data_IF_995047116010
#
_entry.id   IF_995047116010
#
_cell.length_a   1.000
_cell.length_b   1.000
_cell.length_c   1.000
_cell.angle_alpha   90.00
_cell.angle_beta   90.00
_cell.angle_gamma   90.00
#
_symmetry.space_group_name_H-M   'P 1'
#
loop_
_entity.id
_entity.type
_entity.pdbx_description
1 polymer ?
#
# COMPACT_ATOMS: atom_id res chain seq x y z
N UNK A 1 -35.33 -28.06 39.82
CA UNK A 1 -35.81 -27.01 38.81
C UNK A 1 -34.85 -25.51 39.63
N UNK A 2 -33.83 -25.06 39.37
CA UNK A 2 -33.48 -23.72 39.53
C UNK A 2 -32.73 -23.45 38.20
N UNK A 3 -33.23 -22.38 37.83
CA UNK A 3 -32.59 -21.60 36.61
C UNK A 3 -31.79 -20.11 37.43
N UNK A 4 -30.61 -20.60 36.80
CA UNK A 4 -29.38 -19.55 37.06
C UNK A 4 -29.61 -18.54 35.85
N UNK A 5 -29.57 -17.54 36.01
CA UNK A 5 -29.77 -16.29 35.02
C UNK A 5 -28.30 -16.01 34.68
N UNK A 6 -27.90 -16.20 33.29
CA UNK A 6 -26.40 -15.82 32.66
C UNK A 6 -26.68 -14.11 32.72
N UNK A 7 -26.22 -13.18 33.58
CA UNK A 7 -25.56 -12.15 33.46
C UNK A 7 -24.97 -11.89 31.63
N UNK A 8 -25.33 -11.09 30.91
CA UNK A 8 -24.91 -10.47 29.78
C UNK A 8 -23.43 -9.11 30.86
N UNK A 9 -22.39 -9.48 31.08
CA UNK A 9 -21.45 -8.56 31.18
C UNK A 9 -21.41 -7.64 29.99
N UNK A 10 -21.34 -6.45 29.87
CA UNK A 10 -21.73 -5.54 28.83
C UNK A 10 -20.20 -5.08 28.93
N UNK A 11 -19.63 -5.33 27.81
CA UNK A 11 -18.25 -4.83 27.54
C UNK A 11 -18.54 -3.36 26.75
N UNK A 12 -17.82 -2.73 27.44
CA UNK A 12 -17.38 -1.56 27.70
C UNK A 12 -16.78 -0.94 26.06
N UNK A 13 -17.17 -0.65 24.73
CA UNK A 13 -16.59 -0.52 23.86
C UNK A 13 -15.50 1.03 24.17
N UNK A 14 -14.61 1.42 24.34
CA UNK A 14 -13.79 2.52 24.41
C UNK A 14 -13.55 3.21 22.83
N UNK A 15 -14.53 3.96 22.85
CA UNK A 15 -14.38 4.52 21.18
C UNK A 15 -13.60 5.77 21.61
N UNK A 16 -12.43 4.81 21.39
CA UNK A 16 -10.62 5.85 20.82
C UNK A 16 -11.00 6.93 19.71
N UNK A 17 -11.77 8.11 20.04
CA UNK A 17 -11.83 9.33 19.52
C UNK A 17 -9.69 9.49 18.97
N UNK A 18 -9.86 9.65 17.76
CA UNK A 18 -8.47 9.91 17.21
C UNK A 18 -8.41 11.35 16.96
N UNK A 19 -7.28 12.26 17.61
CA UNK A 19 -7.16 13.40 17.93
C UNK A 19 -6.71 13.80 16.74
N UNK A 20 -7.16 14.38 15.92
CA UNK A 20 -6.11 14.61 14.88
C UNK A 20 -5.78 16.33 14.58
N UNK A 21 -4.27 16.47 15.52
CA UNK A 21 -3.56 17.17 15.29
C UNK A 21 -3.00 17.71 13.96
N UNK A 22 -3.95 18.96 13.46
CA UNK A 22 -2.83 19.08 12.21
C UNK A 22 -2.24 20.31 12.73
N UNK A 23 -0.65 19.93 12.27
CA UNK A 23 0.59 21.08 12.52
C UNK A 23 0.03 23.32 12.01
N UNK A 24 0.13 23.65 12.87
CA UNK A 24 0.98 25.18 12.30
C UNK A 24 1.53 25.95 13.02
N UNK A 25 2.90 25.31 13.22
CA UNK A 25 3.88 26.73 13.92
C UNK A 25 5.20 26.33 12.67
N UNK A 26 5.42 26.95 11.50
CA UNK A 26 5.86 28.42 11.27
C UNK A 26 6.97 28.56 12.04
N UNK A 27 8.59 28.29 11.54
CA UNK A 27 9.18 29.03 11.87
C UNK A 27 10.59 29.24 10.64
N UNK A 28 10.64 29.79 9.56
CA UNK A 28 11.90 29.76 8.54
C UNK A 28 12.96 30.53 9.83
N UNK A 29 14.07 29.93 9.49
CA UNK A 29 15.20 30.56 9.76
C UNK A 29 16.55 29.70 9.10
N UNK A 30 16.99 30.63 7.74
CA UNK A 30 17.77 30.96 7.35
C UNK A 30 19.29 30.94 7.63
N UNK A 31 19.88 29.99 8.32
CA UNK A 31 21.48 30.34 7.86
C UNK A 31 22.23 29.13 7.62
N UNK A 32 22.79 28.54 6.46
CA UNK A 32 23.69 27.75 6.34
C UNK A 32 24.40 28.23 5.11
N UNK A 33 25.27 28.62 5.25
CA UNK A 33 26.57 29.07 4.16
C UNK A 33 27.66 27.69 4.18
N UNK A 34 27.77 27.21 3.17
CA UNK A 34 28.10 26.21 2.57
C UNK A 34 29.33 26.41 1.31
N UNK A 35 30.50 27.16 2.09
CA UNK A 35 31.36 27.40 0.73
C UNK A 35 32.13 26.05 0.81
N UNK A 36 31.93 25.33 0.15
CA UNK A 36 33.06 24.43 -0.34
C UNK A 36 33.35 24.60 -1.59
N UNK A 37 35.06 24.58 -2.19
CA UNK A 37 35.26 24.12 -3.48
C UNK A 37 35.46 23.18 -4.11
N UNK A 38 35.26 23.35 -5.53
CA UNK A 38 36.48 22.52 -6.74
C UNK A 38 35.91 20.88 -7.03
N UNK A 39 35.21 20.94 -7.91
CA UNK A 39 35.57 19.57 -9.67
C UNK A 39 34.64 20.03 -10.42
N UNK A 40 35.20 19.90 -11.59
CA UNK A 40 33.97 19.42 -12.73
C UNK A 40 33.83 17.90 -12.79
N UNK A 41 32.98 17.23 -12.45
CA UNK A 41 32.51 15.86 -13.45
C UNK A 41 31.12 16.20 -13.59
N UNK A 42 31.16 15.97 -14.98
CA UNK A 42 29.93 15.69 -16.07
C UNK A 42 29.81 14.04 -15.94
N UNK A 43 28.36 14.41 -15.55
CA UNK A 43 27.45 13.10 -15.33
C UNK A 43 26.30 13.75 -16.12
N UNK A 44 25.81 12.76 -16.89
CA UNK A 44 24.08 12.91 -17.17
C UNK A 44 23.35 12.75 -16.53
N UNK A 45 22.77 13.17 -15.41
CA UNK A 45 21.66 13.11 -14.61
C UNK A 45 20.40 12.57 -15.15
N UNK A 46 19.91 11.82 -15.97
CA UNK A 46 18.70 11.37 -16.78
C UNK A 46 18.01 11.31 -15.19
N UNK A 47 16.83 12.95 -15.39
CA UNK A 47 15.30 12.82 -14.85
C UNK A 47 15.08 12.01 -13.53
N UNK A 48 14.82 13.13 -12.35
CA UNK A 48 13.52 12.90 -11.40
C UNK A 48 12.57 14.08 -12.08
N UNK A 49 11.74 13.49 -12.71
CA UNK A 49 10.49 13.87 -13.00
C UNK A 49 9.45 13.72 -11.54
N UNK A 50 9.62 14.81 -10.74
CA UNK A 50 9.12 15.00 -9.44
C UNK A 50 7.90 15.67 -10.04
N UNK A 51 6.43 14.18 -9.95
CA UNK A 51 5.50 14.35 -10.49
C UNK A 51 5.02 15.49 -9.45
N UNK A 52 5.37 16.67 -9.26
CA UNK A 52 4.32 17.58 -7.75
C UNK A 52 3.37 17.23 -8.13
N UNK A 53 2.13 16.60 -7.36
CA UNK A 53 0.99 16.92 -7.55
C UNK A 53 0.61 18.06 -6.45
N UNK A 54 0.62 18.89 -7.68
CA UNK A 54 0.03 19.62 -7.17
C UNK A 54 -1.49 19.72 -6.60
N UNK A 55 -1.80 19.46 -5.37
CA UNK A 55 -3.07 19.49 -4.30
C UNK A 55 -3.07 21.00 -5.13
N UNK A 56 -4.25 21.45 -5.96
CA UNK A 56 -5.13 22.19 -6.37
C UNK A 56 -5.99 22.75 -5.08
N UNK A 57 -5.60 22.53 -4.39
CA UNK A 57 -6.86 23.82 -3.03
C UNK A 57 -6.96 24.77 -3.57
N UNK A 58 -8.47 24.63 -4.24
CA UNK A 58 -9.00 25.84 -4.92
C UNK A 58 -9.44 26.86 -3.87
N UNK A 59 -8.86 28.19 -3.76
CA UNK A 59 -9.04 28.39 -2.31
C UNK A 59 -10.51 29.47 -3.33
N UNK A 60 -11.43 28.76 -2.70
CA UNK A 60 -12.51 29.90 -3.15
C UNK A 60 -12.61 31.07 -2.23
N UNK A 61 -12.54 31.74 -3.58
CA UNK A 61 -12.19 33.17 -2.84
C UNK A 61 -13.69 33.23 -2.24
N UNK A 62 -13.35 34.18 -1.24
CA UNK A 62 -14.84 34.70 -0.42
C UNK A 62 -15.38 36.20 -1.51
N UNK A 63 -16.56 35.68 -2.06
CA UNK A 63 -18.14 36.72 -2.25
C UNK A 63 -18.54 37.49 -1.53
N UNK A 64 -17.82 38.38 -1.58
CA UNK A 64 -18.38 40.06 -0.55
C UNK A 64 -19.73 40.01 -0.74
N UNK A 65 -20.07 39.93 -2.08
CA UNK A 65 -21.57 40.16 -2.17
C UNK A 65 -22.30 39.01 -2.13
N UNK A 66 -21.99 37.52 -1.94
CA UNK A 66 -22.68 36.75 -1.81
C UNK A 66 -22.80 36.41 -0.43
N UNK A 67 -21.83 36.97 0.40
CA UNK A 67 -21.67 36.92 1.97
C UNK A 67 -23.20 38.45 2.46
N UNK A 68 -22.94 39.29 1.61
CA UNK A 68 -23.88 40.28 2.18
C UNK A 68 -24.84 40.66 2.08
N UNK A 69 -25.34 39.51 0.72
CA UNK A 69 -26.95 38.96 0.24
C UNK A 69 -26.97 38.13 1.09
N UNK A 70 -26.33 37.14 1.81
CA UNK A 70 -26.23 36.02 2.70
C UNK A 70 -26.78 36.51 3.74
N UNK A 71 -26.24 38.02 4.49
CA UNK A 71 -26.85 38.42 6.01
C UNK A 71 -27.65 39.46 5.79
N UNK A 72 -28.52 40.02 4.79
CA UNK A 72 -29.52 40.30 4.47
C UNK A 72 -30.62 39.09 4.72
N UNK A 73 -30.55 37.96 3.93
CA UNK A 73 -31.42 36.88 3.90
C UNK A 73 -31.77 36.43 5.04
N UNK A 74 -30.59 36.06 6.10
CA UNK A 74 -30.23 36.17 7.53
C UNK A 74 -31.38 36.60 8.62
N UNK A 75 -31.26 38.31 7.98
CA UNK A 75 -32.16 39.17 8.80
C UNK A 75 -33.26 39.10 8.56
N UNK A 76 -33.63 39.03 7.31
CA UNK A 76 -35.13 38.96 6.89
C UNK A 76 -35.53 37.62 7.68
N UNK A 77 -34.98 36.58 7.43
CA UNK A 77 -35.55 35.62 8.24
C UNK A 77 -35.91 35.57 9.53
N UNK A 78 -34.56 35.93 10.23
CA UNK A 78 -34.52 36.71 11.80
C UNK A 78 -36.07 37.47 12.36
N UNK A 79 -36.24 38.22 11.15
CA UNK A 79 -37.33 39.37 10.93
C UNK A 79 -38.64 38.50 10.94
N UNK A 80 -38.81 37.51 10.38
CA UNK A 80 -40.12 36.72 10.16
C UNK A 80 -40.05 35.52 10.97
N UNK A 81 -39.47 35.65 12.08
CA UNK A 81 -38.94 34.43 13.02
C UNK A 81 -39.18 33.02 12.70
N UNK A 82 -38.56 32.69 11.40
CA UNK A 82 -38.08 31.57 10.71
C UNK A 82 -37.15 31.21 10.96
N UNK A 83 -36.77 30.17 12.01
CA UNK A 83 -35.40 29.79 12.53
C UNK A 83 -35.31 28.68 10.92
N UNK A 84 -33.98 29.05 10.42
CA UNK A 84 -33.61 27.63 9.67
C UNK A 84 -33.03 26.42 10.80
N UNK A 85 -33.36 26.24 11.96
CA UNK A 85 -32.99 25.60 12.27
C UNK A 85 -34.10 24.56 13.36
N UNK A 86 -35.06 25.22 13.45
CA UNK A 86 -36.45 24.90 14.06
C UNK A 86 -36.58 23.59 13.09
N UNK A 87 -36.95 22.84 13.85
CA UNK A 87 -37.41 21.20 13.33
C UNK A 87 -38.83 21.77 12.96
N UNK A 88 -39.54 22.30 13.93
CA UNK A 88 -41.13 22.60 13.82
C UNK A 88 -41.54 23.04 12.30
N UNK A 89 -40.53 23.89 11.32
CA UNK A 89 -40.77 24.16 9.96
C UNK A 89 -40.49 23.13 8.72
N UNK A 90 -40.14 21.61 9.16
CA UNK A 90 -40.57 20.49 8.59
C UNK A 90 -41.63 20.34 7.89
N UNK A 91 -41.94 20.13 6.88
CA UNK A 91 -43.09 20.27 6.04
C UNK A 91 -43.53 19.05 6.35
N UNK A 92 -44.62 18.58 7.52
CA UNK A 92 -45.34 17.73 7.86
C UNK A 92 -45.65 16.73 6.68
N UNK A 93 -45.04 15.39 6.47
CA UNK A 93 -45.13 14.46 5.01
C UNK A 93 -46.02 13.51 6.03
N UNK A 94 -47.01 12.87 5.08
CA UNK A 94 -48.19 11.89 5.74
C UNK A 94 -47.35 10.51 5.86
N UNK A 95 -47.65 9.78 6.95
CA UNK A 95 -46.68 8.71 7.51
C UNK A 95 -47.05 8.16 5.84
N UNK A 96 -47.37 8.23 5.29
CA UNK A 96 -47.57 6.57 3.91
C UNK A 96 -46.62 7.15 2.48
N UNK A 97 -46.70 8.47 2.93
CA UNK A 97 -45.45 9.18 1.91
C UNK A 97 -44.35 8.92 2.45
N UNK A 98 -43.97 9.09 3.98
CA UNK A 98 -42.79 8.98 4.88
C UNK A 98 -42.27 7.85 4.11
N UNK A 99 -42.77 6.66 4.26
CA UNK A 99 -42.28 5.24 4.22
C UNK A 99 -42.30 5.30 2.36
N UNK A 100 -43.01 5.91 1.48
CA UNK A 100 -42.32 5.89 0.26
C UNK A 100 -40.49 6.46 0.17
N UNK A 101 -40.99 7.54 0.42
CA UNK A 101 -39.32 8.55 0.59
C UNK A 101 -37.96 7.17 1.48
N UNK A 102 -38.77 6.66 2.17
CA UNK A 102 -37.56 5.88 2.91
C UNK A 102 -37.08 4.38 2.33
N UNK A 103 -38.15 4.35 1.43
CA UNK A 103 -38.18 2.79 1.17
C UNK A 103 -36.91 3.42 -0.49
N UNK A 104 -37.63 4.44 -1.40
CA UNK A 104 -36.69 5.17 -2.75
C UNK A 104 -35.14 5.50 -1.93
N UNK A 105 -34.93 5.90 -0.41
CA UNK A 105 -33.38 6.23 -0.61
C UNK A 105 -32.96 4.89 0.27
N UNK A 106 -33.41 4.07 1.11
CA UNK A 106 -32.78 2.93 0.93
C UNK A 106 -31.79 2.31 -0.22
N UNK A 107 -32.77 2.15 -1.44
CA UNK A 107 -32.44 1.69 -2.34
C UNK A 107 -31.24 2.80 -2.98
N UNK A 108 -31.39 3.82 -3.05
CA UNK A 108 -30.07 4.94 -3.27
C UNK A 108 -29.09 4.72 -2.25
N UNK A 109 -29.19 4.44 -1.35
CA UNK A 109 -27.80 4.05 -0.48
C UNK A 109 -27.34 2.37 -1.02
N UNK A 110 -28.23 1.80 -1.14
CA UNK A 110 -27.82 0.77 -1.35
C UNK A 110 -27.26 0.76 -3.19
N UNK A 111 -27.00 1.01 -3.85
CA UNK A 111 -27.18 1.09 -5.28
C UNK A 111 -25.37 1.61 -4.79
N UNK A 112 -25.50 2.70 -3.84
CA UNK A 112 -24.11 3.88 -3.95
C UNK A 112 -23.48 2.62 -2.96
N UNK A 113 -23.63 1.99 -1.98
CA UNK A 113 -22.75 0.48 -0.87
C UNK A 113 -22.47 -0.53 -2.03
N UNK A 114 -23.02 -0.96 -3.25
CA UNK A 114 -22.99 -1.74 -4.18
C UNK A 114 -21.38 -1.26 -4.94
N UNK A 115 -21.84 -0.10 -5.22
CA UNK A 115 -20.62 0.63 -6.45
C UNK A 115 -19.32 0.84 -5.45
N UNK A 116 -19.47 0.99 -4.06
CA UNK A 116 -17.78 1.03 -2.88
C UNK A 116 -17.73 -0.18 -3.13
N UNK A 117 -18.01 -1.09 -2.88
CA UNK A 117 -18.17 -2.25 -2.89
C UNK A 117 -17.48 -3.34 -3.94
N UNK A 118 -18.10 -2.83 -5.23
CA UNK A 118 -17.72 -3.62 -6.70
C UNK A 118 -16.26 -2.06 -7.00
N UNK A 119 -16.38 -1.41 -6.21
CA UNK A 119 -14.81 -0.77 -6.84
C UNK A 119 -13.21 -1.08 -5.46
N UNK A 120 -14.16 -1.83 -4.55
CA UNK A 120 -12.87 -2.51 -3.58
C UNK A 120 -12.81 -3.91 -4.23
N UNK A 121 -13.66 -4.60 -4.64
CA UNK A 121 -13.55 -5.72 -5.15
C UNK A 121 -12.52 -5.67 -6.14
N UNK A 122 -12.88 -4.75 -7.43
CA UNK A 122 -11.82 -4.63 -8.62
C UNK A 122 -10.53 -4.64 -8.13
N UNK A 123 -9.83 -3.44 -6.89
CA UNK A 123 -9.00 -3.63 -6.53
C UNK A 123 -8.45 -5.12 -5.87
N UNK A 124 -9.17 -5.53 -5.38
CA UNK A 124 -8.88 -6.92 -4.58
C UNK A 124 -8.41 -7.25 -6.20
N UNK A 125 -9.23 -8.11 -6.53
CA UNK A 125 -8.69 -8.55 -8.04
C UNK A 125 -7.57 -8.27 -8.82
N UNK A 126 -7.31 -6.74 -8.63
CA UNK A 126 -6.19 -6.43 -9.18
C UNK A 126 -4.50 -7.14 -8.53
N UNK A 127 -4.80 -6.67 -7.38
CA UNK A 127 -4.07 -6.80 -6.60
C UNK A 127 -3.33 -8.60 -6.55
N UNK A 128 -4.37 -9.56 -6.17
CA UNK A 128 -4.56 -10.95 -6.91
C UNK A 128 -3.35 -11.17 -7.52
N UNK A 129 -4.17 -10.41 -8.85
CA UNK A 129 -3.40 -10.94 -10.25
C UNK A 129 -1.84 -10.39 -10.23
N UNK A 130 -1.67 -9.14 -9.27
CA UNK A 130 -0.19 -8.86 -9.42
C UNK A 130 0.37 -10.13 -8.30
N UNK A 131 -0.10 -10.38 -6.84
CA UNK A 131 0.46 -11.27 -6.24
C UNK A 131 0.49 -13.04 -7.35
N UNK A 132 0.04 -13.25 -7.89
CA UNK A 132 -0.15 -14.56 -9.10
C UNK A 132 1.64 -13.78 -10.12
N UNK A 133 1.45 -12.84 -10.85
CA UNK A 133 2.61 -12.96 -11.25
C UNK A 133 3.89 -12.76 -10.53
N UNK A 134 3.70 -11.70 -9.56
CA UNK A 134 5.31 -12.16 -8.60
C UNK A 134 5.73 -13.27 -8.23
N UNK A 135 4.93 -14.18 -7.67
CA UNK A 135 4.65 -15.55 -7.93
C UNK A 135 5.16 -16.59 -8.88
N UNK A 136 4.75 -15.90 -10.30
CA UNK A 136 5.23 -16.86 -11.05
C UNK A 136 6.28 -16.20 -12.08
N UNK A 137 6.84 -15.00 -11.58
CA UNK A 137 8.36 -14.49 -12.08
C UNK A 137 9.43 -14.40 -10.72
N UNK A 138 9.07 -14.87 -9.37
CA UNK A 138 9.78 -15.44 -8.95
C UNK A 138 9.99 -17.35 -9.00
N UNK A 139 9.44 -18.13 -9.74
CA UNK A 139 9.38 -19.22 -9.54
C UNK A 139 10.30 -19.64 -10.79
N UNK A 140 10.09 -18.46 -11.91
CA UNK A 140 11.03 -18.46 -12.97
C UNK A 140 12.24 -18.15 -12.64
N UNK A 141 12.54 -17.35 -11.83
CA UNK A 141 14.44 -16.62 -11.34
C UNK A 141 14.74 -18.00 -10.75
N UNK A 142 14.03 -18.55 -9.91
CA UNK A 142 14.19 -19.94 -9.20
C UNK A 142 14.36 -21.31 -10.11
N UNK A 143 13.92 -21.54 -11.49
CA UNK A 143 13.56 -22.21 -13.02
C UNK A 143 14.66 -22.13 -13.33
N UNK A 144 15.07 -20.98 -13.71
CA UNK A 144 16.72 -20.60 -14.48
C UNK A 144 17.68 -20.66 -13.78
N UNK A 145 18.07 -20.31 -11.94
CA UNK A 145 18.78 -20.63 -11.60
C UNK A 145 19.16 -21.94 -11.45
N UNK A 146 18.09 -23.15 -11.08
CA UNK A 146 17.99 -24.39 -11.39
C UNK A 146 18.80 -24.87 -12.24
N UNK A 147 18.28 -24.29 -13.69
CA UNK A 147 18.80 -24.95 -14.67
C UNK A 147 20.33 -24.63 -15.29
N UNK A 148 20.61 -23.83 -14.79
CA UNK A 148 21.87 -23.15 -14.74
C UNK A 148 23.05 -24.30 -13.97
N UNK A 149 22.46 -24.39 -13.35
CA UNK A 149 23.18 -25.24 -12.19
C UNK A 149 23.39 -26.60 -12.51
N UNK A 150 21.86 -27.02 -13.01
CA UNK A 150 22.22 -28.27 -13.92
C UNK A 150 22.65 -28.51 -15.19
N UNK A 151 22.18 -27.61 -15.98
CA UNK A 151 23.56 -27.24 -17.21
C UNK A 151 25.17 -27.38 -16.79
N UNK A 152 25.78 -26.40 -15.61
CA UNK A 152 27.08 -26.60 -14.90
C UNK A 152 26.87 -28.21 -14.56
N UNK A 153 26.38 -28.33 -13.94
CA UNK A 153 26.93 -30.11 -13.21
C UNK A 153 26.76 -31.31 -14.26
N UNK A 154 25.91 -31.20 -15.30
CA UNK A 154 25.44 -31.87 -16.83
C UNK A 154 27.60 -32.13 -17.48
N UNK A 155 27.38 -30.75 -17.96
CA UNK A 155 28.77 -30.86 -18.13
C UNK A 155 30.21 -30.92 -17.21
N UNK A 156 30.24 -31.42 -16.70
CA UNK A 156 30.75 -31.34 -15.01
C UNK A 156 31.29 -33.13 -15.28
N UNK A 157 29.76 -33.47 -15.31
CA UNK A 157 29.82 -35.02 -15.39
C UNK A 157 29.99 -35.63 -16.82
N UNK A 158 30.00 -34.78 -18.00
CA UNK A 158 30.25 -35.16 -19.29
C UNK A 158 32.00 -35.18 -19.29
N UNK A 159 32.27 -34.68 -18.48
CA UNK A 159 34.07 -34.19 -18.62
C UNK A 159 34.43 -35.12 -18.10
N UNK A 160 33.92 -35.91 -16.79
CA UNK A 160 34.33 -36.73 -15.97
C UNK A 160 33.90 -37.89 -16.66
N UNK A 161 32.81 -38.39 -17.52
CA UNK A 161 32.29 -39.53 -18.09
C UNK A 161 33.53 -39.50 -19.56
N UNK A 162 34.04 -38.46 -20.24
CA UNK A 162 35.14 -38.13 -21.18
C UNK A 162 36.31 -38.62 -20.38
N UNK A 163 36.72 -37.97 -19.86
CA UNK A 163 37.93 -38.66 -19.07
C UNK A 163 38.54 -40.23 -18.82
N UNK A 164 37.07 -40.54 -18.46
CA UNK A 164 37.04 -42.11 -18.22
C UNK A 164 37.06 -42.92 -19.45
N UNK A 165 36.55 -42.58 -20.44
CA UNK A 165 36.44 -43.23 -21.71
C UNK A 165 37.92 -43.02 -22.56
N UNK A 166 38.64 -41.62 -22.08
CA UNK A 166 39.87 -41.57 -22.62
C UNK A 166 40.98 -42.13 -21.44
N UNK A 167 40.57 -42.18 -20.85
CA UNK A 167 42.08 -42.77 -19.43
C UNK A 167 41.78 -44.52 -19.35
N UNK A 168 40.12 -45.18 -19.93
CA UNK A 168 40.75 -46.55 -20.10
C UNK A 168 41.31 -47.35 -21.22
N UNK A 169 41.94 -46.49 -22.25
CA UNK A 169 43.04 -47.14 -23.05
C UNK A 169 44.56 -46.69 -22.55
N UNK A 170 45.24 -46.73 -21.60
CA UNK A 170 46.37 -46.19 -21.01
C UNK A 170 46.65 -47.27 -19.35
N UNK A 171 46.39 -48.31 -19.92
CA UNK A 171 47.12 -48.96 -18.17
C UNK A 171 48.76 -49.05 -19.25
N UNK A 172 49.34 -48.43 -18.47
CA UNK A 172 50.63 -48.54 -18.67
C UNK A 172 51.71 -47.15 -18.14
N UNK A 173 51.78 -47.66 -16.80
CA UNK A 173 52.55 -46.92 -15.99
C UNK A 173 52.84 -45.51 -16.06
N UNK A 174 53.26 -45.21 -14.55
CA UNK A 174 53.87 -44.13 -13.66
C UNK A 174 52.89 -43.03 -13.23
N UNK A 175 52.66 -43.16 -11.88
CA UNK A 175 53.51 -42.49 -10.99
C UNK A 175 53.48 -40.88 -11.13
N UNK A 176 52.44 -40.88 -9.84
CA UNK A 176 53.32 -39.65 -9.09
C UNK A 176 52.24 -37.55 -9.45
N UNK A 177 51.68 -37.19 -8.91
CA UNK A 177 51.65 -35.98 -8.15
C UNK A 177 50.10 -35.57 -7.89
N UNK A 178 49.96 -35.32 -6.63
CA UNK A 178 50.15 -34.08 -6.02
C UNK A 178 48.86 -33.07 -6.51
N UNK A 179 48.10 -32.44 -6.28
CA UNK A 179 48.10 -31.62 -4.81
C UNK A 179 46.72 -31.43 -4.16
N UNK A 180 46.45 -31.91 -3.02
CA UNK A 180 45.00 -31.43 -2.40
C UNK A 180 45.19 -29.78 -2.24
N UNK A 181 43.91 -29.42 -2.90
CA UNK A 181 43.35 -27.71 -3.11
C UNK A 181 41.61 -27.46 -2.70
N UNK A 182 41.65 -28.35 -1.34
CA UNK A 182 40.13 -27.88 -1.03
C UNK A 182 40.23 -26.54 -0.85
N UNK A 183 39.26 -25.64 -2.28
CA UNK A 183 38.62 -24.45 -1.85
C UNK A 183 37.48 -24.85 -0.90
N UNK A 184 37.51 -24.01 0.48
CA UNK A 184 36.21 -23.94 0.67
C UNK A 184 35.80 -22.63 0.48
N UNK A 185 34.56 -22.77 -0.23
CA UNK A 185 33.88 -21.47 -0.85
C UNK A 185 33.14 -21.33 0.28
N UNK A 186 33.31 -20.84 0.91
CA UNK A 186 32.13 -20.01 2.38
C UNK A 186 31.10 -19.09 1.83
N UNK A 187 30.03 -20.10 1.09
CA UNK A 187 28.08 -19.18 0.87
C UNK A 187 28.18 -18.74 2.22
N UNK A 188 28.51 -17.47 2.67
CA UNK A 188 27.92 -16.79 3.94
C UNK A 188 26.01 -16.77 3.64
N UNK A 189 25.48 -17.55 4.28
CA UNK A 189 23.81 -17.87 4.75
C UNK A 189 24.06 -16.73 5.82
N UNK A 190 23.98 -15.45 5.31
CA UNK A 190 23.41 -14.26 6.05
C UNK A 190 21.77 -14.41 5.72
N UNK A 191 21.06 -15.35 6.13
CA UNK A 191 19.71 -14.98 6.16
C UNK A 191 19.27 -14.20 7.33
N UNK A 192 19.24 -12.84 7.11
CA UNK A 192 18.47 -12.22 8.13
C UNK A 192 16.96 -12.05 8.06
N UNK A 193 16.02 -12.76 8.39
CA UNK A 193 15.12 -12.81 8.57
C UNK A 193 14.11 -11.97 9.49
N UNK A 194 14.10 -10.59 9.03
CA UNK A 194 13.10 -9.94 9.91
C UNK A 194 11.62 -10.45 9.79
N UNK A 195 11.31 -11.13 10.60
CA UNK A 195 10.02 -11.38 10.74
C UNK A 195 9.15 -10.11 11.54
N UNK A 196 8.51 -9.59 11.47
CA UNK A 196 7.43 -8.83 12.02
C UNK A 196 6.16 -9.03 12.26
N UNK A 197 6.11 -9.99 13.41
CA UNK A 197 4.59 -10.60 13.73
C UNK A 197 3.58 -9.33 13.26
N UNK A 198 2.56 -9.66 12.65
CA UNK A 198 1.43 -9.17 12.82
C UNK A 198 0.65 -9.82 14.01
N UNK A 199 0.40 -8.23 14.67
CA UNK A 199 -0.68 -8.66 16.00
C UNK A 199 -1.59 -8.18 15.75
N UNK A 200 -2.46 -9.54 16.45
CA UNK A 200 -3.65 -9.24 16.24
C UNK A 200 -4.82 -8.13 17.07
#
# INVERSE_FOLDING_TARGET
MYRQLLRPSASRAAVATACVCSTLLHNSYLDASCVLTGLPHQTPRRCLHSAAVFFSTSTCRFDLRQHEMEKRRARDLEKAGIDPRDADDEPWIAPEEQQRLDEEEEQRRAELEEQRKAFLEKRAEEDAVKRQRFKEFRAKQISMSRQRKAELAEKKEEARQHRRERGGRVLGDEAATAEDGAEVISNGDAGDGASTTSTK
#
